data_IF_415452590485
#
_entry.id   IF_415452590485
#
_cell.length_a   1.000
_cell.length_b   1.000
_cell.length_c   1.000
_cell.angle_alpha   90.00
_cell.angle_beta   90.00
_cell.angle_gamma   90.00
#
_symmetry.space_group_name_H-M   'P 1'
#
loop_
_entity.id
_entity.type
_entity.pdbx_description
1 polymer ?
#
# COMPACT_ATOMS: atom_id res chain seq x y z
N UNK A 1 -13.76 -6.52 -21.83
CA UNK A 1 -14.30 -7.11 -20.25
C UNK A 1 -13.08 -7.44 -19.22
N UNK A 2 -11.59 -7.90 -19.85
CA UNK A 2 -10.08 -7.90 -18.91
C UNK A 2 -9.90 -6.84 -18.95
N UNK A 3 -9.48 -5.54 -19.76
CA UNK A 3 -8.87 -4.52 -20.39
C UNK A 3 -9.59 -3.45 -18.52
N UNK A 4 -10.75 -3.93 -17.96
CA UNK A 4 -11.52 -3.03 -17.11
C UNK A 4 -10.45 -3.33 -16.17
N UNK A 5 -10.23 -5.06 -15.81
CA UNK A 5 -9.93 -5.27 -14.56
C UNK A 5 -8.22 -5.19 -14.42
N UNK A 6 -7.58 -5.04 -16.14
CA UNK A 6 -6.18 -4.99 -16.03
C UNK A 6 -6.04 -3.77 -15.47
N UNK A 7 -6.55 -2.53 -15.48
CA UNK A 7 -5.47 -1.35 -15.51
C UNK A 7 -5.78 -1.20 -13.94
N UNK A 8 -6.86 -0.88 -13.09
CA UNK A 8 -6.43 -1.55 -11.56
C UNK A 8 -5.40 -2.32 -11.29
N UNK A 9 -5.19 -3.62 -11.78
CA UNK A 9 -4.24 -4.21 -11.20
C UNK A 9 -3.02 -3.93 -11.85
N UNK A 10 -2.40 -3.28 -12.99
CA UNK A 10 -1.32 -2.56 -13.44
C UNK A 10 -0.83 -1.32 -12.48
N UNK A 11 -1.71 -0.72 -11.66
CA UNK A 11 -1.77 0.47 -10.88
C UNK A 11 -1.46 -0.49 -9.73
N UNK A 12 -1.89 -1.02 -9.09
CA UNK A 12 -1.72 -1.82 -7.74
C UNK A 12 -0.04 -2.69 -8.09
N UNK A 13 0.28 -3.20 -9.09
CA UNK A 13 1.60 -3.84 -9.21
C UNK A 13 2.60 -3.25 -9.16
N UNK A 14 2.45 -1.73 -9.96
CA UNK A 14 2.85 -0.22 -9.70
C UNK A 14 3.84 -0.48 -8.49
N UNK A 15 2.25 0.36 -7.90
CA UNK A 15 2.92 0.38 -6.36
C UNK A 15 3.59 -0.81 -5.36
N UNK A 16 3.35 -1.94 -5.45
CA UNK A 16 3.86 -2.90 -4.96
C UNK A 16 5.60 -2.90 -5.67
N UNK A 17 5.29 -2.89 -7.06
CA UNK A 17 7.46 -2.89 -6.91
C UNK A 17 8.17 -1.59 -6.87
N UNK A 18 7.23 -0.27 -6.40
CA UNK A 18 8.12 0.85 -5.45
C UNK A 18 8.15 0.22 -3.73
N UNK A 19 7.41 -0.29 -3.56
CA UNK A 19 7.44 -0.55 -2.38
C UNK A 19 8.78 -1.72 -2.02
N UNK A 20 8.92 -2.24 -2.93
CA UNK A 20 9.90 -3.65 -2.79
C UNK A 20 11.29 -2.50 -3.05
N UNK A 21 10.84 -1.81 -3.94
CA UNK A 21 12.73 -0.97 -4.44
C UNK A 21 12.58 -0.09 -3.39
N UNK A 22 12.14 0.54 -2.27
CA UNK A 22 11.83 1.38 -1.08
C UNK A 22 12.46 0.32 -0.13
N UNK A 23 11.92 -0.94 0.19
CA UNK A 23 12.06 -1.84 0.95
C UNK A 23 13.51 -2.20 0.85
N UNK A 24 14.34 -2.81 -0.35
CA UNK A 24 15.54 -2.73 -0.86
C UNK A 24 16.74 -1.79 -0.31
N UNK A 25 15.96 -0.47 -0.30
CA UNK A 25 17.20 0.67 -0.08
C UNK A 25 17.34 0.56 1.03
N UNK A 26 15.82 0.47 2.34
CA UNK A 26 16.63 0.34 3.17
C UNK A 26 16.85 -0.90 4.09
N UNK A 27 17.02 -2.11 3.24
CA UNK A 27 17.76 -2.89 3.56
C UNK A 27 19.41 -2.79 2.73
N UNK A 28 19.89 -1.13 2.23
CA UNK A 28 21.15 -0.90 2.20
C UNK A 28 21.62 -1.48 0.40
N UNK A 29 20.51 -1.78 -0.17
CA UNK A 29 20.12 -2.23 -1.73
C UNK A 29 19.42 -1.10 -2.61
N UNK A 30 20.03 0.25 -2.98
CA UNK A 30 19.40 0.85 -3.84
C UNK A 30 19.45 0.48 -5.57
N UNK A 31 18.40 -0.13 -5.78
CA UNK A 31 17.80 -0.34 -7.49
C UNK A 31 17.23 1.03 -7.91
N UNK A 32 17.38 1.38 -9.60
CA UNK A 32 16.63 2.41 -9.84
C UNK A 32 15.94 2.00 -10.38
N UNK A 33 14.52 2.57 -10.05
CA UNK A 33 13.08 2.46 -9.80
C UNK A 33 12.65 2.18 -11.20
N UNK A 34 12.89 2.97 -11.92
CA UNK A 34 12.55 3.22 -13.51
C UNK A 34 13.01 1.83 -14.29
N UNK A 35 14.56 1.23 -14.01
CA UNK A 35 14.61 0.14 -14.35
C UNK A 35 13.80 -1.02 -13.69
N UNK A 36 13.83 -0.93 -12.95
CA UNK A 36 12.96 -2.58 -11.88
C UNK A 36 11.36 -2.22 -12.70
N UNK A 37 10.82 -1.35 -12.76
CA UNK A 37 9.28 -1.09 -13.21
C UNK A 37 9.34 -1.32 -15.03
N UNK A 38 10.71 -1.19 -15.64
CA UNK A 38 10.84 -1.60 -17.00
C UNK A 38 10.76 -2.59 -17.12
N UNK A 39 11.64 -3.60 -16.26
CA UNK A 39 12.14 -4.72 -16.36
C UNK A 39 10.89 -5.60 -15.94
N UNK A 40 10.28 -5.50 -14.78
CA UNK A 40 8.55 -6.16 -14.58
C UNK A 40 7.60 -6.32 -15.83
N UNK A 41 7.36 -4.78 -16.01
CA UNK A 41 6.23 -4.81 -17.56
C UNK A 41 6.91 -5.64 -18.67
N UNK A 42 8.91 -5.52 -19.08
CA UNK A 42 8.72 -6.21 -19.72
C UNK A 42 8.66 -7.96 -20.38
N UNK A 43 9.12 -8.37 -18.81
CA UNK A 43 8.73 -9.57 -18.63
C UNK A 43 7.71 -9.90 -18.35
N UNK A 44 6.40 -8.99 -18.15
CA UNK A 44 4.79 -9.40 -17.79
C UNK A 44 4.27 -9.42 -19.28
N UNK A 45 5.03 -8.82 -20.40
CA UNK A 45 4.99 -8.78 -21.67
C UNK A 45 5.13 -9.86 -22.44
N UNK A 46 6.46 -10.62 -22.23
CA UNK A 46 7.01 -11.72 -22.58
C UNK A 46 6.28 -12.61 -22.30
N UNK A 47 5.87 -13.11 -20.75
CA UNK A 47 4.64 -13.83 -20.24
C UNK A 47 3.57 -13.93 -21.07
N UNK A 48 2.60 -12.62 -21.09
CA UNK A 48 1.76 -12.46 -22.02
C UNK A 48 1.84 -13.38 -23.20
N UNK A 49 2.65 -12.80 -23.81
CA UNK A 49 3.26 -13.51 -24.83
C UNK A 49 3.30 -14.98 -25.41
N UNK A 50 3.61 -15.48 -23.91
CA UNK A 50 3.71 -16.94 -23.43
C UNK A 50 2.76 -17.81 -23.06
N UNK A 51 1.50 -17.08 -23.14
CA UNK A 51 0.06 -17.53 -22.42
C UNK A 51 -0.24 -17.39 -21.04
N UNK A 52 0.57 -16.26 -20.39
CA UNK A 52 0.68 -16.16 -18.51
C UNK A 52 -0.48 -15.22 -18.98
N UNK A 53 -1.63 -15.06 -18.84
CA UNK A 53 -3.02 -14.40 -18.00
C UNK A 53 -2.84 -12.87 -16.67
N UNK A 54 -1.90 -13.20 -16.28
CA UNK A 54 -1.30 -12.55 -14.67
C UNK A 54 -0.50 -11.39 -15.25
N UNK A 55 -0.61 -10.34 -14.42
CA UNK A 55 1.03 -9.16 -14.53
C UNK A 55 2.12 -10.04 -13.79
N UNK A 56 3.44 -9.89 -14.03
CA UNK A 56 4.56 -10.67 -13.19
C UNK A 56 4.57 -9.37 -11.71
N UNK A 57 4.78 -9.53 -10.72
CA UNK A 57 5.30 -8.70 -9.83
C UNK A 57 6.69 -9.22 -8.79
N UNK A 58 7.14 -7.29 -8.95
CA UNK A 58 8.37 -7.65 -8.13
C UNK A 58 7.86 -8.65 -6.36
N UNK A 59 8.80 -9.41 -6.42
CA UNK A 59 8.96 -10.50 -5.18
C UNK A 59 8.98 -9.64 -3.96
N UNK A 60 8.19 -9.55 -2.90
CA UNK A 60 8.09 -9.26 -1.80
C UNK A 60 9.62 -10.21 -0.89
N UNK A 61 10.14 -9.22 -0.27
CA UNK A 61 10.93 -9.51 1.46
C UNK A 61 12.25 -9.77 0.69
N UNK A 62 13.02 -8.92 -0.03
CA UNK A 62 14.35 -8.78 -0.29
C UNK A 62 15.19 -8.45 1.18
N UNK A 63 14.36 -7.68 2.33
CA UNK A 63 15.32 -7.71 3.35
C UNK A 63 15.36 -8.58 3.94
N UNK A 64 14.14 -9.87 4.08
CA UNK A 64 14.58 -11.36 4.95
C UNK A 64 15.61 -12.02 3.93
N UNK A 65 15.63 -12.22 2.75
CA UNK A 65 16.24 -13.04 1.59
C UNK A 65 17.66 -12.44 2.27
N UNK A 66 18.10 -10.89 1.99
CA UNK A 66 19.38 -10.74 2.41
C UNK A 66 19.81 -10.92 3.65
N UNK A 67 18.97 -10.83 4.29
CA UNK A 67 19.38 -10.95 6.10
C UNK A 67 19.74 -12.74 6.23
N UNK A 68 19.18 -13.42 5.64
CA UNK A 68 19.71 -14.52 5.37
C UNK A 68 20.92 -14.39 4.50
N UNK A 69 21.60 -14.27 4.39
CA UNK A 69 22.58 -14.11 2.78
C UNK A 69 22.18 -14.53 1.50
N UNK A 70 21.01 -14.41 1.31
CA UNK A 70 20.92 -14.42 -0.20
C UNK A 70 21.55 -13.41 -0.90
N UNK A 71 22.11 -13.70 -2.33
CA UNK A 71 22.29 -13.00 -2.96
C UNK A 71 21.98 -13.28 -4.48
N UNK A 72 22.78 -12.50 -5.87
CA UNK A 72 22.05 -12.73 -6.94
C UNK A 72 21.83 -14.28 -7.30
N UNK A 73 22.97 -14.20 -6.52
CA UNK A 73 23.51 -16.47 -7.52
C UNK A 73 21.88 -17.31 -6.63
N UNK A 74 21.52 -16.20 -5.37
CA UNK A 74 20.39 -17.18 -4.70
C UNK A 74 18.96 -17.15 -5.78
N UNK A 75 19.14 -15.63 -6.09
CA UNK A 75 17.90 -15.44 -6.81
C UNK A 75 18.07 -16.38 -8.63
N UNK A 76 18.84 -15.96 -8.96
CA UNK A 76 19.04 -17.13 -10.23
C UNK A 76 18.75 -18.53 -10.12
N UNK A 77 19.37 -19.51 -8.92
CA UNK A 77 19.12 -20.69 -8.33
C UNK A 77 17.55 -20.98 -8.37
N UNK A 78 16.96 -19.70 -7.53
CA UNK A 78 15.30 -19.87 -7.68
C UNK A 78 14.68 -20.05 -8.58
N UNK A 79 15.45 -19.18 -9.93
CA UNK A 79 14.57 -19.07 -11.53
C UNK A 79 14.83 -20.44 -12.02
N UNK A 80 15.68 -20.70 -12.16
CA UNK A 80 16.43 -22.23 -12.57
C UNK A 80 15.24 -23.11 -12.11
N UNK A 81 15.57 -23.51 -10.88
CA UNK A 81 14.75 -24.38 -10.05
C UNK A 81 13.49 -24.46 -10.55
N UNK A 82 12.63 -23.20 -10.44
CA UNK A 82 11.33 -23.14 -10.73
C UNK A 82 10.77 -23.55 -12.00
N UNK A 83 11.73 -22.84 -13.09
CA UNK A 83 11.50 -23.66 -14.39
C UNK A 83 12.04 -24.92 -14.71
N UNK A 84 13.33 -25.88 -13.55
CA UNK A 84 12.87 -27.00 -14.50
C UNK A 84 11.68 -28.02 -12.97
N UNK A 85 11.49 -27.56 -12.20
CA UNK A 85 10.13 -28.05 -11.50
C UNK A 85 8.42 -27.91 -12.46
N UNK A 86 8.68 -26.68 -13.43
CA UNK A 86 7.55 -26.28 -14.26
C UNK A 86 7.38 -27.32 -15.45
N UNK A 87 8.79 -27.44 -16.13
CA UNK A 87 8.95 -28.22 -16.91
C UNK A 87 8.63 -29.76 -16.99
N UNK A 88 8.78 -30.00 -15.82
CA UNK A 88 8.66 -31.85 -15.26
C UNK A 88 7.13 -31.72 -14.85
N UNK A 89 6.82 -31.13 -14.59
CA UNK A 89 5.23 -31.08 -13.80
C UNK A 89 4.93 -31.08 -12.66
N UNK A 90 6.49 -30.82 -11.64
CA UNK A 90 6.47 -31.09 -10.11
C UNK A 90 6.00 -30.54 -9.53
N UNK A 91 5.90 -29.25 -9.86
CA UNK A 91 4.73 -27.80 -9.22
C UNK A 91 3.34 -28.76 -8.73
N UNK A 92 3.16 -29.10 -9.89
CA UNK A 92 1.29 -29.71 -10.10
C UNK A 92 1.69 -30.89 -8.95
N UNK A 93 2.42 -31.43 -8.49
CA UNK A 93 2.61 -32.91 -7.95
C UNK A 93 2.55 -31.95 -6.52
N UNK A 94 3.28 -31.22 -6.38
CA UNK A 94 3.69 -30.30 -4.59
C UNK A 94 2.25 -29.59 -4.19
N UNK A 95 1.82 -28.90 -5.18
CA UNK A 95 0.19 -28.46 -4.93
C UNK A 95 -0.69 -29.33 -4.70
N UNK A 96 -0.60 -30.47 -5.50
CA UNK A 96 -1.54 -31.89 -4.75
C UNK A 96 -1.80 -32.13 -3.15
N UNK A 97 -0.15 -32.05 -2.80
CA UNK A 97 -0.02 -32.64 -1.87
C UNK A 97 0.02 -31.49 -0.61
N UNK A 98 0.66 -30.55 -0.61
CA UNK A 98 0.19 -29.11 0.12
C UNK A 98 -0.99 -28.74 0.50
N UNK A 99 -1.50 -28.60 1.27
CA UNK A 99 -2.78 -28.09 1.79
C UNK A 99 -2.50 -26.38 1.61
N UNK A 100 -3.27 -25.77 0.88
CA UNK A 100 -3.06 -24.61 0.80
C UNK A 100 -3.43 -23.60 2.07
N UNK A 101 -3.98 -24.52 3.30
CA UNK A 101 -3.65 -23.55 4.69
C UNK A 101 -2.67 -23.38 5.41
N UNK A 102 -1.28 -24.37 4.56
CA UNK A 102 0.00 -24.38 5.51
C UNK A 102 0.22 -23.27 4.70
N UNK A 103 0.17 -22.17 3.52
CA UNK A 103 0.33 -21.06 3.36
C UNK A 103 0.20 -19.61 4.04
N UNK A 104 -1.30 -20.22 5.54
CA UNK A 104 -1.17 -19.14 6.03
C UNK A 104 -0.57 -18.37 6.79
N UNK A 105 0.24 -19.58 7.59
CA UNK A 105 1.57 -18.96 8.49
C UNK A 105 2.37 -18.19 7.98
N UNK A 106 2.39 -18.20 6.52
CA UNK A 106 4.02 -17.44 5.98
C UNK A 106 3.20 -16.10 5.50
N UNK A 107 1.93 -16.00 5.40
CA UNK A 107 1.43 -15.20 4.98
C UNK A 107 1.12 -14.04 6.11
N UNK A 108 0.89 -14.42 7.28
CA UNK A 108 0.53 -13.85 8.91
C UNK A 108 2.22 -13.63 9.05
N UNK A 109 3.00 -14.02 8.96
CA UNK A 109 4.50 -14.15 9.04
C UNK A 109 5.11 -12.48 8.42
N UNK A 110 4.84 -12.86 6.60
CA UNK A 110 5.05 -11.77 5.71
C UNK A 110 4.54 -10.48 6.40
N UNK A 111 3.18 -10.61 6.79
CA UNK A 111 2.18 -9.19 7.09
C UNK A 111 2.84 -8.84 8.28
N UNK A 112 2.93 -9.48 9.12
CA UNK A 112 3.73 -8.87 10.75
C UNK A 112 5.01 -8.39 10.40
N UNK A 113 5.96 -8.76 9.53
CA UNK A 113 7.50 -8.07 9.15
C UNK A 113 6.69 -7.07 8.61
N UNK A 114 6.41 -6.75 7.82
CA UNK A 114 5.90 -5.37 6.39
C UNK A 114 5.35 -4.48 7.44
N UNK A 115 4.49 -5.21 8.27
CA UNK A 115 3.52 -4.29 9.27
C UNK A 115 4.74 -3.39 10.16
N UNK A 116 5.38 -4.43 10.85
CA UNK A 116 6.59 -3.91 12.03
C UNK A 116 7.71 -2.75 11.44
N UNK A 117 7.73 -3.31 9.94
CA UNK A 117 8.82 -2.50 9.12
C UNK A 117 8.35 -1.37 9.14
N UNK A 118 6.32 -1.06 8.24
CA UNK A 118 6.13 0.29 8.18
C UNK A 118 6.51 1.45 8.92
N UNK A 119 6.54 0.69 10.54
CA UNK A 119 6.59 2.07 11.95
C UNK A 119 7.84 1.72 12.07
N UNK A 120 8.69 1.02 11.65
CA UNK A 120 10.08 1.06 12.35
C UNK A 120 10.91 1.76 11.11
N UNK A 121 10.95 1.69 10.10
CA UNK A 121 11.71 2.24 8.75
C UNK A 121 11.07 3.80 8.20
N UNK A 122 9.92 4.26 9.15
CA UNK A 122 9.76 5.60 8.82
C UNK A 122 9.72 6.16 10.66
N UNK A 123 9.96 7.55 10.36
CA UNK A 123 9.39 8.78 11.66
C UNK A 123 8.13 8.28 11.96
N UNK A 124 8.92 8.70 13.80
CA UNK A 124 7.67 8.01 14.71
C UNK A 124 6.85 8.78 14.35
N UNK A 125 6.72 9.99 14.00
CA UNK A 125 5.37 11.29 14.17
C UNK A 125 4.49 10.67 12.92
N UNK A 126 5.01 9.99 12.03
CA UNK A 126 4.45 9.79 10.99
C UNK A 126 3.55 8.46 11.35
N UNK A 127 3.79 7.66 12.15
CA UNK A 127 2.67 7.09 12.83
C UNK A 127 1.32 7.10 12.83
N UNK A 128 0.65 7.78 12.79
CA UNK A 128 -0.71 8.34 12.63
C UNK A 128 -0.63 8.22 11.15
N UNK A 129 -0.62 8.25 10.23
CA UNK A 129 -0.54 8.37 8.66
C UNK A 129 -0.25 7.42 8.32
N UNK A 130 0.52 5.75 8.76
CA UNK A 130 0.66 4.46 8.69
C UNK A 130 -0.99 4.45 9.01
N UNK A 131 -1.82 4.38 10.36
CA UNK A 131 -2.63 3.94 10.93
C UNK A 131 -3.79 4.39 9.49
N UNK A 132 -4.10 5.46 9.44
CA UNK A 132 -4.87 6.12 8.42
C UNK A 132 -4.68 5.46 6.65
N UNK A 133 -3.73 5.29 6.37
CA UNK A 133 -3.86 4.47 5.23
C UNK A 133 -3.97 2.98 5.29
N UNK A 134 -4.43 2.38 6.69
CA UNK A 134 -5.03 0.97 6.52
C UNK A 134 -6.57 0.68 5.93
N UNK A 135 -6.98 2.28 6.83
CA UNK A 135 -8.99 2.70 6.72
C UNK A 135 -9.60 1.90 5.36
N UNK A 136 -8.83 2.44 4.24
CA UNK A 136 -9.35 2.39 2.87
C UNK A 136 -9.68 0.52 3.08
N UNK A 137 -7.95 -0.59 3.15
CA UNK A 137 -7.95 -1.75 3.26
C UNK A 137 -8.88 -2.78 4.21
N UNK A 138 -8.87 -1.77 5.45
CA UNK A 138 -9.69 -2.85 6.29
C UNK A 138 -11.50 -2.69 6.18
N UNK A 139 -11.77 -1.59 5.22
CA UNK A 139 -12.87 -1.37 4.53
C UNK A 139 -13.16 -2.39 3.37
N UNK A 140 -12.20 -2.21 2.60
CA UNK A 140 -12.37 -2.84 1.55
C UNK A 140 -12.72 -4.69 1.94
N UNK A 141 -11.94 -4.96 2.58
CA UNK A 141 -11.45 -6.15 3.26
C UNK A 141 -13.46 -6.76 4.05
N UNK A 142 -13.41 -5.50 4.73
CA UNK A 142 -14.93 -5.89 5.60
C UNK A 142 -15.88 -6.57 4.60
N UNK A 143 -15.94 -5.31 3.25
CA UNK A 143 -17.25 -5.32 2.87
C UNK A 143 -17.21 -7.17 1.81
N UNK A 144 -16.04 -7.14 1.49
CA UNK A 144 -15.47 -8.37 0.97
C UNK A 144 -16.36 -9.21 2.12
N UNK A 145 -15.30 -9.54 2.97
CA UNK A 145 -16.47 -10.48 4.25
C UNK A 145 -18.06 -10.95 4.00
N UNK A 146 -18.55 -9.58 3.81
CA UNK A 146 -19.84 -9.26 3.74
C UNK A 146 -20.35 -10.04 2.32
N UNK A 147 -19.64 -9.42 1.60
CA UNK A 147 -20.44 -9.89 0.15
C UNK A 147 -20.34 -11.71 -0.14
N UNK A 148 -18.87 -12.35 0.54
CA UNK A 148 -18.73 -13.62 0.42
C UNK A 148 -19.80 -13.94 1.29
N UNK A 149 -19.96 -13.80 2.39
CA UNK A 149 -21.15 -14.51 3.41
C UNK A 149 -22.80 -14.16 2.99
N UNK A 150 -23.00 -13.51 2.71
CA UNK A 150 -24.24 -13.12 1.87
C UNK A 150 -24.41 -13.88 0.40
N UNK A 151 -23.48 -13.92 -0.29
CA UNK A 151 -23.05 -14.75 -1.88
C UNK A 151 -23.48 -16.70 -0.86
N UNK A 152 -22.57 -16.77 -0.16
CA UNK A 152 -22.63 -18.42 0.27
C UNK A 152 -23.60 -18.65 0.80
N UNK A 153 -24.87 -17.53 1.08
CA UNK A 153 -26.32 -17.49 1.53
C UNK A 153 -27.29 -17.58 0.10
N UNK A 154 -27.01 -17.41 -0.71
CA UNK A 154 -27.55 -17.28 -1.88
C UNK A 154 -28.12 -15.71 -2.08
N UNK A 155 -27.46 -14.99 -1.71
CA UNK A 155 -27.97 -13.53 -1.52
C UNK A 155 -26.90 -12.69 -1.55
N UNK A 156 -27.33 -11.09 -2.26
CA UNK A 156 -26.69 -10.38 -1.90
C UNK A 156 -27.35 -9.05 -1.33
N UNK A 157 -26.03 -8.19 -0.75
CA UNK A 157 -26.45 -6.69 0.07
C UNK A 157 -27.57 -5.91 -0.91
N UNK A 158 -27.78 -5.84 -2.05
CA UNK A 158 -29.32 -5.09 -2.36
C UNK A 158 -30.24 -6.04 -2.19
N UNK A 159 -30.01 -7.24 -2.66
CA UNK A 159 -31.61 -8.15 -2.30
C UNK A 159 -31.84 -8.32 -0.95
N UNK A 160 -30.78 -7.87 0.04
CA UNK A 160 -31.29 -7.67 1.65
C UNK A 160 -31.90 -6.70 1.79
N UNK A 161 -31.24 -5.21 1.13
CA UNK A 161 -31.65 -3.97 1.29
C UNK A 161 -30.53 -3.25 2.88
N UNK A 162 -29.72 -2.05 1.69
CA UNK A 162 -28.76 -1.44 2.33
C UNK A 162 -29.56 -0.45 3.44
N UNK A 163 -30.53 -0.23 4.16
CA UNK A 163 -31.07 0.54 4.62
C UNK A 163 -31.43 -0.95 6.08
N UNK A 164 -31.44 -2.00 5.67
CA UNK A 164 -32.08 -3.02 6.62
C UNK A 164 -30.24 -3.57 7.34
N UNK A 165 -29.31 -3.62 6.51
CA UNK A 165 -27.93 -3.46 7.24
C UNK A 165 -28.06 -2.23 7.57
N UNK A 166 -28.06 -1.36 7.55
CA UNK A 166 -27.40 0.16 8.44
C UNK A 166 -28.13 -0.21 9.67
N UNK A 167 -29.33 -0.77 9.52
CA UNK A 167 -30.69 -0.43 10.97
C UNK A 167 -29.87 -1.76 12.04
N UNK A 168 -28.75 -2.71 11.36
CA UNK A 168 -27.79 -3.84 12.70
C UNK A 168 -26.43 -3.57 13.23
N UNK A 169 -26.23 -2.10 12.29
CA UNK A 169 -25.11 -1.59 12.22
C UNK A 169 -23.75 -1.88 10.95
N UNK A 170 -24.60 -2.37 9.91
CA UNK A 170 -23.45 -2.53 8.84
C UNK A 170 -23.58 -1.89 8.16
N UNK A 171 -22.54 -0.82 8.29
CA UNK A 171 -22.60 0.17 7.27
C UNK A 171 -21.93 0.09 6.01
N UNK A 172 -22.55 -0.78 4.98
CA UNK A 172 -22.66 -1.54 3.81
C UNK A 172 -21.83 -0.42 2.33
N UNK A 173 -22.55 0.75 2.47
CA UNK A 173 -22.37 2.47 1.46
C UNK A 173 -21.05 2.48 1.86
N UNK A 174 -21.01 3.03 3.56
CA UNK A 174 -19.84 3.57 3.57
C UNK A 174 -18.60 2.86 3.61
N UNK A 175 -18.25 1.66 3.68
CA UNK A 175 -17.23 0.06 3.46
C UNK A 175 -17.05 0.22 1.97
N UNK A 176 -18.42 -0.21 0.99
CA UNK A 176 -17.93 0.38 -0.58
C UNK A 176 -17.19 1.52 -0.83
N UNK A 177 -18.05 2.52 -0.46
CA UNK A 177 -16.81 4.25 -0.93
C UNK A 177 -15.69 4.35 -0.11
N UNK A 178 -15.62 3.60 0.67
CA UNK A 178 -14.24 3.97 1.86
C UNK A 178 -13.05 2.99 1.34
N UNK A 179 -13.46 1.78 0.87
CA UNK A 179 -12.75 0.74 0.09
C UNK A 179 -12.61 0.18 -1.43
N UNK A 180 -13.42 1.37 -1.79
CA UNK A 180 -13.14 1.53 -3.22
C UNK A 180 -11.47 1.97 -3.96
N UNK A 181 -10.79 1.70 -4.32
CA UNK A 181 -9.52 1.80 -4.90
C UNK A 181 -8.51 1.93 -3.77
N UNK A 182 -8.49 1.14 -2.79
CA UNK A 182 -8.05 1.02 -1.44
C UNK A 182 -6.39 1.33 -1.68
N UNK A 183 -5.99 0.61 -2.01
CA UNK A 183 -4.58 0.62 -2.92
C UNK A 183 -4.18 2.45 -2.34
N UNK A 184 -4.55 2.99 -3.72
CA UNK A 184 -4.41 4.45 -3.91
C UNK A 184 -4.91 5.14 -2.97
N UNK A 185 -6.35 4.68 -2.16
CA UNK A 185 -6.86 5.63 -0.90
C UNK A 185 -5.94 5.62 0.11
N UNK A 186 -5.47 4.25 0.51
CA UNK A 186 -4.15 4.46 1.36
C UNK A 186 -2.84 5.66 1.19
N UNK A 187 -2.60 5.28 -0.37
CA UNK A 187 -1.28 6.35 -0.50
C UNK A 187 -1.57 8.03 -0.63
N UNK A 188 -3.09 8.19 -1.17
CA UNK A 188 -3.34 9.16 -0.92
C UNK A 188 -3.57 9.94 0.48
N UNK A 189 -3.92 9.29 1.13
CA UNK A 189 -4.67 9.35 2.45
C UNK A 189 -3.00 9.57 2.93
N UNK A 190 -2.35 8.54 3.61
CA UNK A 190 -1.12 8.75 4.28
C UNK A 190 -0.36 9.68 3.74
N UNK A 191 -0.12 10.30 2.15
CA UNK A 191 0.60 11.52 2.13
C UNK A 191 0.05 12.85 2.60
N UNK A 192 -1.04 12.84 2.70
CA UNK A 192 -2.35 14.23 3.27
C UNK A 192 -1.45 13.83 4.43
N UNK A 193 -1.68 13.48 5.03
CA UNK A 193 -1.50 13.25 6.31
C UNK A 193 0.31 13.25 6.85
N UNK A 194 0.93 12.77 6.29
CA UNK A 194 2.61 13.46 6.62
C UNK A 194 2.77 14.42 6.33
N UNK A 195 1.92 15.51 5.18
CA UNK A 195 2.47 16.44 4.50
C UNK A 195 1.75 17.58 5.63
N UNK A 196 0.69 16.88 6.29
CA UNK A 196 -0.44 17.94 7.52
C UNK A 196 0.88 17.87 8.81
N UNK A 197 1.43 16.50 8.90
CA UNK A 197 2.20 16.28 10.36
C UNK A 197 3.42 17.32 10.02
N UNK A 198 3.89 17.22 8.87
CA UNK A 198 5.49 17.81 8.76
C UNK A 198 5.24 19.74 8.27
N UNK A 199 3.51 19.80 8.56
CA UNK A 199 3.26 21.33 8.23
C UNK A 199 3.48 21.98 6.86
N UNK A 200 3.74 20.93 6.13
CA UNK A 200 3.79 21.13 4.66
C UNK A 200 2.53 21.58 3.92
N UNK A 201 1.36 22.44 4.17
CA UNK A 201 0.05 22.59 3.95
C UNK A 201 -0.31 22.72 2.30
N UNK A 202 1.00 23.09 1.59
CA UNK A 202 0.78 23.27 0.00
C UNK A 202 0.77 21.86 -0.76
N UNK A 203 2.09 21.14 -0.10
CA UNK A 203 1.84 19.62 -0.92
C UNK A 203 1.01 18.68 -0.48
N UNK A 204 0.32 18.66 0.85
CA UNK A 204 -0.81 17.94 1.62
C UNK A 204 -2.04 18.44 0.22
N UNK A 205 -2.23 19.75 0.34
CA UNK A 205 -3.36 20.76 -0.95
C UNK A 205 -3.06 20.04 -1.89
N UNK A 206 -1.94 19.96 -2.60
CA UNK A 206 -1.92 18.71 -3.88
C UNK A 206 -2.10 17.17 -3.94
N UNK A 207 -1.71 16.86 -3.14
CA UNK A 207 -2.18 15.55 -2.57
C UNK A 207 -3.89 15.33 -2.94
N UNK A 208 -4.47 16.55 -2.00
CA UNK A 208 -5.88 16.25 -2.15
C UNK A 208 -6.20 16.53 -3.57
N UNK A 209 -6.26 17.61 -4.54
CA UNK A 209 -6.34 17.39 -5.52
C UNK A 209 -6.01 16.25 -6.51
N UNK A 210 -4.72 15.59 -6.46
CA UNK A 210 -5.11 14.38 -6.84
C UNK A 210 -5.70 13.71 -6.59
N UNK A 211 -6.08 13.31 -5.48
CA UNK A 211 -7.45 12.68 -4.63
C UNK A 211 -8.52 12.76 -5.46
N UNK A 212 -8.63 14.05 -5.46
CA UNK A 212 -10.15 14.70 -6.04
C UNK A 212 -10.26 14.10 -7.21
N UNK A 213 -9.23 14.49 -8.21
CA UNK A 213 -9.38 13.99 -9.34
C UNK A 213 -9.15 11.84 -9.58
N UNK A 214 -9.03 11.57 -8.49
CA UNK A 214 -8.54 10.01 -8.93
C UNK A 214 -10.02 9.67 -8.65
N UNK A 215 -10.50 9.92 -7.69
CA UNK A 215 -12.07 9.77 -6.83
C UNK A 215 -12.52 10.27 -8.19
N UNK A 216 -12.69 11.65 -8.74
CA UNK A 216 -13.76 11.80 -9.86
C UNK A 216 -13.82 10.61 -10.86
N UNK A 217 -12.33 10.04 -11.45
CA UNK A 217 -12.39 8.83 -12.25
C UNK A 217 -12.85 7.34 -11.82
N UNK A 218 -13.60 7.20 -10.39
CA UNK A 218 -13.41 6.01 -9.88
C UNK A 218 -11.94 5.02 -9.79
N UNK A 219 -10.81 5.73 -9.48
CA UNK A 219 -9.85 5.21 -8.97
C UNK A 219 -9.90 4.69 -7.58
N UNK A 220 -10.10 5.73 -7.36
CA UNK A 220 -10.36 5.44 -5.56
C UNK A 220 -11.56 5.96 -5.60
N UNK A 221 -12.58 5.67 -4.39
CA UNK A 221 -13.52 5.69 -3.80
C UNK A 221 -15.15 5.51 -4.68
N UNK A 222 -14.74 4.68 -5.83
CA UNK A 222 -15.16 3.75 -6.77
C UNK A 222 -15.85 2.51 -7.02
N UNK A 223 -16.64 2.25 -7.43
CA UNK A 223 -17.10 0.96 -7.74
C UNK A 223 -15.92 0.43 -9.27
N UNK A 224 -16.44 1.41 -10.19
CA UNK A 224 -16.03 1.25 -11.34
C UNK A 224 -15.08 2.20 -11.85
N UNK A 225 -13.97 1.98 -13.12
CA UNK A 225 -13.63 3.32 -13.61
C UNK A 225 -14.68 4.46 -14.69
N UNK A 226 -14.82 5.41 -14.45
CA UNK A 226 -15.87 6.25 -15.39
C UNK A 226 -15.26 7.73 -14.96
N UNK A 227 -16.23 8.48 -15.16
CA UNK A 227 -16.22 9.79 -15.33
C UNK A 227 -17.31 10.31 -14.19
N UNK A 228 -16.87 11.12 -13.57
CA UNK A 228 -18.19 11.20 -12.51
C UNK A 228 -18.51 10.27 -11.61
N UNK A 229 -18.25 9.16 -11.15
CA UNK A 229 -18.14 8.06 -10.34
C UNK A 229 -18.67 8.58 -8.63
N UNK A 230 -17.86 9.02 -8.33
CA UNK A 230 -18.21 9.60 -6.89
C UNK A 230 -17.60 11.17 -7.19
N UNK A 231 -19.19 11.56 -7.19
CA UNK A 231 -18.57 13.29 -7.21
C UNK A 231 -18.70 13.68 -6.26
N UNK A 232 -19.37 13.44 -5.39
CA UNK A 232 -19.88 13.83 -3.49
C UNK A 232 -18.46 13.90 -3.01
N UNK A 233 -17.66 12.50 -3.31
CA UNK A 233 -16.39 12.37 -2.68
C UNK A 233 -15.03 13.38 -3.08
N UNK A 234 -15.55 13.21 -4.71
CA UNK A 234 -14.43 13.82 -4.98
C UNK A 234 -14.27 15.66 -4.67
N UNK A 235 -15.73 16.29 -4.71
CA UNK A 235 -15.87 17.26 -4.07
C UNK A 235 -14.94 17.78 -3.07
N UNK A 236 -15.52 16.76 -1.83
CA UNK A 236 -14.88 16.54 -0.28
C UNK A 236 -13.46 16.97 -0.32
N UNK A 237 -12.77 16.06 -1.76
CA UNK A 237 -11.46 16.19 -1.45
C UNK A 237 -10.93 17.66 -2.28
N UNK A 238 -11.34 18.24 -2.80
CA UNK A 238 -11.56 19.42 -3.08
C UNK A 238 -11.19 20.41 -2.27
N UNK A 239 -12.91 20.53 -1.90
CA UNK A 239 -12.89 21.18 0.14
C UNK A 239 -11.81 20.91 0.63
N UNK A 240 -11.29 20.08 0.69
CA UNK A 240 -10.04 19.47 1.52
C UNK A 240 -8.82 20.22 1.29
N UNK A 241 -8.30 20.28 -0.23
CA UNK A 241 -7.75 20.83 -0.70
C UNK A 241 -7.59 22.19 -0.98
N UNK A 242 -8.59 23.08 -0.54
CA UNK A 242 -8.86 24.61 -0.86
C UNK A 242 -8.74 24.16 0.68
N UNK A 243 -9.04 24.54 1.52
CA UNK A 243 -8.72 24.67 3.12
C UNK A 243 -6.86 24.03 3.39
N UNK A 244 -6.74 22.94 3.04
CA UNK A 244 -5.22 22.81 3.39
C UNK A 244 -4.37 23.93 2.35
N UNK A 245 -4.84 24.19 1.60
CA UNK A 245 -3.76 25.13 0.32
C UNK A 245 -3.99 26.70 0.87
N UNK A 246 -5.42 27.17 2.33
CA UNK A 246 -5.80 28.82 2.79
C UNK A 246 -4.93 28.46 3.95
N UNK A 247 -4.56 27.06 4.32
CA UNK A 247 -3.82 26.79 5.56
C UNK A 247 -2.43 27.22 5.13
N UNK A 248 -1.80 26.59 4.01
CA UNK A 248 -0.21 27.10 3.71
C UNK A 248 0.10 28.63 3.26
N UNK A 249 -1.43 28.93 2.65
CA UNK A 249 -0.89 30.53 2.34
C UNK A 249 -0.96 31.49 4.04
N UNK A 250 -2.00 31.18 5.06
CA UNK A 250 -2.28 32.29 5.98
C UNK A 250 -1.63 31.97 7.66
N UNK A 251 -1.47 30.95 7.63
CA UNK A 251 -1.12 29.97 8.66
C UNK A 251 0.46 30.27 8.49
N UNK A 252 0.89 31.20 9.43
CA UNK A 252 2.26 30.82 10.34
C UNK A 252 2.90 30.01 10.83
N UNK A 253 2.55 28.98 10.37
CA UNK A 253 3.13 27.72 11.16
C UNK A 253 4.28 27.34 10.78
N UNK A 254 4.91 27.36 12.68
CA UNK A 254 6.58 27.17 12.77
C UNK A 254 7.03 25.88 12.17
N UNK A 255 8.21 26.08 12.14
CA UNK A 255 8.44 24.56 11.25
C UNK A 255 9.08 23.48 12.30
N UNK A 256 8.25 22.48 12.03
CA UNK A 256 8.97 21.10 12.69
C UNK A 256 10.56 21.28 13.08
N UNK A 257 10.89 20.85 14.32
CA UNK A 257 12.14 20.94 14.19
C UNK A 257 12.64 19.71 14.05
N UNK A 258 13.52 19.27 12.83
CA UNK A 258 14.52 18.14 12.40
C UNK A 258 14.45 17.23 13.18
N UNK A 259 14.25 15.79 13.11
CA UNK A 259 13.99 14.85 14.51
C UNK A 259 15.08 14.67 14.36
N UNK A 260 16.13 14.37 13.57
CA UNK A 260 17.86 14.35 13.58
C UNK A 260 18.05 15.31 15.27
N UNK A 261 17.45 16.43 15.02
CA UNK A 261 18.31 17.67 16.23
C UNK A 261 17.63 17.01 17.82
N UNK A 262 16.58 16.39 17.60
CA UNK A 262 15.26 16.44 18.85
C UNK A 262 16.67 14.71 19.09
N UNK A 263 16.68 13.85 18.24
CA UNK A 263 17.13 12.78 18.69
C UNK A 263 18.62 12.79 19.42
N UNK A 264 19.62 14.15 18.67
CA UNK A 264 20.76 14.16 19.28
C UNK A 264 20.39 14.77 20.91
N UNK A 265 19.50 15.82 20.81
CA UNK A 265 18.89 16.11 21.64
C UNK A 265 18.62 15.36 23.54
N UNK A 266 18.08 14.19 23.18
CA UNK A 266 17.22 13.16 23.57
C UNK A 266 18.50 12.45 24.31
N UNK A 267 19.60 12.36 23.44
CA UNK A 267 21.17 11.43 23.54
C UNK A 267 21.99 12.53 24.31
N UNK A 268 21.90 13.88 24.11
CA UNK A 268 22.91 15.10 24.87
C UNK A 268 22.42 15.06 26.50
N UNK A 269 21.23 15.21 26.47
CA UNK A 269 20.58 15.42 27.95
C UNK A 269 20.48 13.83 28.67
N UNK A 270 20.61 12.66 27.83
CA UNK A 270 20.85 11.41 28.65
C UNK A 270 21.96 11.52 29.20
N UNK A 271 23.30 11.82 28.14
CA UNK A 271 24.78 11.93 28.47
C UNK A 271 25.16 12.40 29.59
N UNK A 272 24.28 13.20 30.23
CA UNK A 272 24.60 14.58 31.13
C UNK A 272 26.28 15.56 30.39
N UNK A 273 25.75 16.84 31.19
CA UNK A 273 27.28 17.30 30.64
C UNK A 273 28.61 16.49 31.31
N UNK A 274 28.94 16.33 30.33
CA UNK A 274 31.07 16.09 30.68
C UNK A 274 31.43 17.02 31.22
N UNK A 275 31.96 15.85 32.81
CA UNK A 275 32.66 16.48 33.08
C UNK A 275 33.79 16.91 32.46
N UNK A 276 34.53 17.94 32.31
CA UNK A 276 35.61 18.76 31.72
C UNK A 276 36.90 17.80 32.80
N UNK A 277 37.84 17.26 31.98
CA UNK A 277 39.28 16.81 33.16
C UNK A 277 39.43 18.28 33.64
N UNK A 278 39.39 18.26 35.18
CA UNK A 278 40.19 19.28 36.21
C UNK A 278 41.66 19.12 35.53
N UNK A 279 41.94 20.71 35.15
CA UNK A 279 43.66 20.59 34.99
C UNK A 279 44.65 20.50 36.12
#
# INVERSE_FOLDING_TARGET
IILVTAIPFGIYDLVEALDNVESAAVAGDSFPTTRVLTADGVISLIGCSMGNPFINAVYIGHPGWKAMGGRIGYSAATGITVILLSWFGVISLIVSLVPVVAISPILLYIGMLIGSQAFQETPKSHAPAIVLSLTPHIAAWGKLQIDNSLAAAGTNAAAVGFDKLGQTGVLYHGLSIMGGGAILGGVILASIAVFIIERQFMKSAVFALVGAALTFFGFMHGEEIGVGETPVVALAYLGVAGVLAGCGRFAHATPKPAEHDEEVEELREARGPLLEPAE
#
